data_IF_413906414420
#
_entry.id   IF_413906414420
#
_cell.length_a   1.000
_cell.length_b   1.000
_cell.length_c   1.000
_cell.angle_alpha   90.00
_cell.angle_beta   90.00
_cell.angle_gamma   90.00
#
_symmetry.space_group_name_H-M   'P 1'
#
loop_
_entity.id
_entity.type
_entity.pdbx_description
1 polymer ?
#
# COMPACT_ATOMS: atom_id res chain seq x y z
N UNK A 1 -15.78 -9.66 36.18
CA UNK A 1 -15.40 -8.51 35.10
C UNK A 1 -15.91 -8.64 33.80
N UNK A 2 -16.70 -7.30 33.20
CA UNK A 2 -17.49 -7.45 32.42
C UNK A 2 -16.74 -7.24 30.69
N UNK A 3 -16.43 -7.96 29.88
CA UNK A 3 -15.04 -8.62 29.36
C UNK A 3 -15.42 -7.31 27.99
N UNK A 4 -16.76 -6.21 27.92
CA UNK A 4 -16.63 -5.18 26.74
C UNK A 4 -16.11 -3.78 27.78
N UNK A 5 -15.47 -4.04 28.94
CA UNK A 5 -14.73 -2.59 29.36
C UNK A 5 -13.10 -2.76 29.02
N UNK A 6 -12.43 -3.67 28.55
CA UNK A 6 -11.04 -3.54 28.25
C UNK A 6 -11.05 -2.61 26.92
N UNK A 7 -9.78 -2.09 27.43
CA UNK A 7 -9.83 -0.98 26.28
C UNK A 7 -9.14 -1.82 25.22
N UNK A 8 -9.63 -1.64 24.21
CA UNK A 8 -9.48 -2.54 22.70
C UNK A 8 -8.33 -1.17 21.75
N UNK A 9 -7.09 -1.65 22.57
CA UNK A 9 -5.88 -0.60 21.89
C UNK A 9 -5.89 -1.12 20.86
N UNK A 10 -5.89 -0.24 19.22
CA UNK A 10 -6.15 -0.48 18.25
C UNK A 10 -4.63 -1.15 17.96
N UNK A 11 -5.03 -2.56 17.14
CA UNK A 11 -3.03 -3.52 16.67
C UNK A 11 -2.90 -2.29 15.72
N UNK A 12 -1.37 -2.07 15.57
CA UNK A 12 -0.92 -1.21 14.16
C UNK A 12 -0.59 -2.21 12.83
N UNK A 13 -1.35 -2.33 11.66
CA UNK A 13 -0.41 -3.03 10.67
C UNK A 13 0.25 -2.61 9.23
N UNK A 14 1.25 -2.28 9.68
CA UNK A 14 2.18 -1.95 8.42
C UNK A 14 1.91 -3.18 6.79
N UNK A 15 1.63 -2.76 5.72
CA UNK A 15 2.03 -3.55 5.04
C UNK A 15 2.43 -2.46 3.57
N UNK A 16 3.67 -3.05 3.23
CA UNK A 16 4.01 -2.94 1.84
C UNK A 16 3.53 -3.67 0.73
N UNK A 17 3.66 -2.47 -0.55
CA UNK A 17 3.10 -3.02 -1.76
C UNK A 17 4.25 -2.62 -3.00
N UNK A 18 4.23 -3.39 -3.90
CA UNK A 18 4.93 -2.93 -4.78
C UNK A 18 4.35 -2.40 -6.00
N UNK A 19 4.41 -2.25 -7.29
CA UNK A 19 3.49 -1.43 -7.72
C UNK A 19 4.63 -1.39 -9.30
N UNK A 20 3.90 -1.75 -10.24
CA UNK A 20 4.73 -1.59 -11.98
C UNK A 20 3.37 -1.48 -12.64
N UNK A 21 4.04 -0.20 -13.89
CA UNK A 21 3.23 0.37 -15.02
C UNK A 21 4.29 0.38 -16.03
N UNK A 22 3.38 0.47 -16.93
CA UNK A 22 4.16 1.28 -18.63
C UNK A 22 4.88 2.33 -18.32
N UNK A 23 6.09 1.80 -18.48
CA UNK A 23 6.96 3.63 -18.82
C UNK A 23 6.66 4.19 -19.39
N UNK A 24 6.18 4.05 -21.03
CA UNK A 24 5.48 4.84 -21.63
C UNK A 24 4.48 5.55 -21.59
N UNK A 25 3.84 5.26 -20.06
CA UNK A 25 2.95 5.82 -19.70
C UNK A 25 2.75 6.67 -17.89
N UNK A 26 3.83 6.28 -17.35
CA UNK A 26 3.88 6.36 -16.04
C UNK A 26 5.66 6.17 -16.15
N UNK A 27 6.14 7.16 -16.62
CA UNK A 27 7.78 7.39 -16.45
C UNK A 27 8.56 7.35 -15.41
N UNK A 28 9.66 6.54 -15.22
CA UNK A 28 10.73 6.53 -14.12
C UNK A 28 12.40 6.36 -15.05
N UNK A 29 13.07 7.49 -14.61
CA UNK A 29 14.51 6.87 -14.61
C UNK A 29 15.39 7.07 -13.43
N UNK A 30 16.82 6.91 -13.41
CA UNK A 30 17.83 6.91 -12.39
C UNK A 30 17.63 8.20 -12.06
N UNK A 31 17.07 9.69 -13.04
CA UNK A 31 17.14 11.03 -12.16
C UNK A 31 16.56 10.84 -11.28
N UNK A 32 14.98 10.09 -11.54
CA UNK A 32 13.81 9.69 -10.69
C UNK A 32 13.64 9.65 -9.59
N UNK A 33 14.55 8.02 -9.45
CA UNK A 33 15.25 7.35 -9.01
C UNK A 33 16.12 8.43 -7.04
N UNK A 34 17.01 8.95 -7.69
CA UNK A 34 17.78 9.75 -7.18
C UNK A 34 17.29 10.39 -6.68
N UNK A 35 16.44 11.53 -7.14
CA UNK A 35 15.84 12.54 -6.14
C UNK A 35 14.70 12.32 -5.50
N UNK A 36 14.14 10.82 -5.56
CA UNK A 36 13.06 10.39 -4.59
C UNK A 36 11.62 10.47 -5.31
N UNK A 37 11.90 10.69 -6.44
CA UNK A 37 10.53 11.16 -7.19
C UNK A 37 9.45 10.20 -7.46
N UNK A 38 8.03 10.15 -7.55
CA UNK A 38 7.16 9.10 -7.82
C UNK A 38 6.51 9.51 -9.31
N UNK A 39 6.04 7.86 -9.51
CA UNK A 39 5.88 7.68 -10.63
C UNK A 39 4.55 7.68 -11.35
N UNK A 40 3.17 7.29 -10.18
CA UNK A 40 1.80 7.53 -10.16
C UNK A 40 1.63 7.32 -8.81
N UNK A 41 -0.16 7.04 -8.78
CA UNK A 41 -0.64 6.88 -7.51
C UNK A 41 -1.14 5.51 -7.45
N UNK A 42 -0.48 4.97 -6.33
CA UNK A 42 -0.98 3.73 -5.68
C UNK A 42 -2.42 3.79 -5.08
N UNK A 43 -3.23 2.76 -5.83
CA UNK A 43 -4.35 2.85 -4.50
C UNK A 43 -4.77 1.04 -3.69
N UNK A 44 -5.03 1.47 -2.42
CA UNK A 44 -5.40 -0.14 -1.78
C UNK A 44 -6.85 0.36 -1.40
N UNK A 45 -7.63 -0.73 -1.51
CA UNK A 45 -8.57 -0.57 -0.95
C UNK A 45 -9.13 -1.55 0.08
N UNK A 46 -9.91 -1.40 0.78
CA UNK A 46 -10.41 -2.38 1.88
C UNK A 46 -11.84 -2.92 1.18
N UNK A 47 -11.77 -4.29 1.43
CA UNK A 47 -13.00 -4.74 1.06
C UNK A 47 -13.51 -5.50 2.05
N UNK A 48 -14.91 -5.65 2.67
CA UNK A 48 -16.03 -6.19 3.54
C UNK A 48 -16.51 -5.27 4.53
N UNK A 49 -17.49 -5.67 5.46
CA UNK A 49 -18.58 -5.44 6.63
C UNK A 49 -17.21 -4.46 7.56
N UNK A 50 -15.99 -4.91 7.76
CA UNK A 50 -14.96 -4.92 8.94
C UNK A 50 -14.09 -3.45 8.57
N UNK A 51 -14.41 -2.88 7.66
CA UNK A 51 -12.97 -1.90 6.95
C UNK A 51 -12.89 -1.09 8.35
N UNK A 52 -13.83 -0.84 8.83
CA UNK A 52 -13.63 0.26 10.06
C UNK A 52 -13.42 1.81 9.18
N UNK A 53 -12.30 2.75 9.51
CA UNK A 53 -11.66 3.61 8.81
C UNK A 53 -10.49 3.14 8.11
N UNK A 54 -10.43 2.36 7.66
CA UNK A 54 -9.47 1.95 6.63
C UNK A 54 -10.21 1.81 5.32
N UNK A 55 -10.48 3.41 4.78
CA UNK A 55 -11.00 4.01 3.51
C UNK A 55 -9.95 3.70 2.85
N UNK A 56 -10.12 3.34 1.56
CA UNK A 56 -8.95 3.23 0.23
C UNK A 56 -7.88 3.95 0.61
N UNK A 57 -6.83 3.69 0.54
CA UNK A 57 -5.61 4.42 0.67
C UNK A 57 -5.16 4.79 -0.91
N UNK A 58 -4.74 5.48 -1.03
CA UNK A 58 -4.63 6.50 -2.44
C UNK A 58 -3.25 6.97 -2.35
N UNK A 59 -2.15 7.03 -2.28
CA UNK A 59 -0.72 7.68 -2.32
C UNK A 59 0.14 7.56 -3.25
N UNK A 60 1.32 8.64 -3.62
CA UNK A 60 1.62 8.55 -4.49
C UNK A 60 2.98 7.17 -4.40
N UNK A 61 3.29 6.75 -4.96
CA UNK A 61 4.32 5.68 -5.20
C UNK A 61 5.66 6.30 -5.66
N UNK A 62 6.69 6.13 -4.63
CA UNK A 62 8.11 6.58 -4.80
C UNK A 62 8.66 5.31 -6.56
N UNK A 63 9.41 6.08 -7.69
CA UNK A 63 10.40 5.33 -8.55
C UNK A 63 11.45 4.57 -7.84
N UNK A 64 11.35 2.94 -7.64
CA UNK A 64 12.26 2.34 -6.73
C UNK A 64 13.28 1.88 -8.25
N UNK A 65 12.96 1.42 -9.58
CA UNK A 65 13.58 0.68 -10.36
C UNK A 65 12.79 1.16 -11.89
N UNK A 66 13.66 0.54 -12.80
CA UNK A 66 12.81 0.82 -14.12
C UNK A 66 13.42 0.37 -15.24
N UNK A 67 12.98 -0.12 -16.32
CA UNK A 67 13.12 -1.07 -17.37
C UNK A 67 13.17 -0.41 -18.80
N UNK A 68 13.89 0.09 -19.65
CA UNK A 68 13.84 0.75 -20.72
C UNK A 68 13.53 0.10 -21.69
N UNK A 69 14.08 -1.56 -21.89
CA UNK A 69 13.75 -2.74 -22.58
C UNK A 69 11.93 -3.07 -22.44
N UNK A 70 12.21 -3.48 -21.29
CA UNK A 70 10.49 -4.25 -20.83
C UNK A 70 9.68 -2.96 -21.09
N UNK A 71 9.35 -1.86 -21.03
CA UNK A 71 8.52 -0.82 -20.90
C UNK A 71 7.76 -0.93 -19.65
N UNK A 72 8.82 -1.00 -18.55
CA UNK A 72 8.11 -0.71 -17.32
C UNK A 72 9.04 0.05 -15.97
N UNK A 73 8.17 0.69 -15.46
CA UNK A 73 8.20 1.61 -14.04
C UNK A 73 7.99 0.86 -12.93
N UNK A 74 8.63 0.72 -12.14
CA UNK A 74 8.48 0.20 -10.77
C UNK A 74 8.79 0.69 -9.52
N UNK A 75 7.95 0.33 -8.45
CA UNK A 75 7.83 1.45 -6.95
C UNK A 75 7.33 0.73 -6.19
N UNK A 76 7.59 1.53 -4.65
CA UNK A 76 7.35 0.71 -3.60
C UNK A 76 6.29 1.57 -2.74
N UNK A 77 4.88 1.35 -1.66
CA UNK A 77 4.52 1.86 -0.98
C UNK A 77 4.50 1.33 0.43
N UNK A 78 4.91 2.01 1.29
CA UNK A 78 4.00 1.49 2.26
C UNK A 78 3.10 2.35 3.25
N UNK A 79 2.22 1.34 3.66
CA UNK A 79 0.61 1.96 4.30
C UNK A 79 0.87 1.64 5.94
N UNK A 80 0.51 2.07 6.38
CA UNK A 80 0.30 1.83 7.76
C UNK A 80 -1.53 1.76 8.62
N UNK A 81 -2.01 1.04 9.01
CA UNK A 81 -3.49 1.25 9.66
C UNK A 81 -3.78 0.74 10.38
N UNK A 82 -4.55 1.07 11.43
CA UNK A 82 -5.18 1.14 12.88
C UNK A 82 -5.95 -0.09 12.61
N UNK A 83 -6.24 -1.25 12.96
CA UNK A 83 -7.25 -2.19 13.08
C UNK A 83 -7.75 -2.34 14.93
N UNK A 84 -8.80 -2.12 15.08
CA UNK A 84 -9.25 -2.76 15.98
C UNK A 84 -9.04 -4.32 16.17
N UNK A 85 -8.96 -4.22 17.91
CA UNK A 85 -8.75 -5.88 17.99
C UNK A 85 -10.01 -6.87 17.93
N UNK A 86 -9.70 -8.09 17.25
CA UNK A 86 -10.60 -8.83 17.15
C UNK A 86 -11.64 -8.79 16.15
N UNK A 87 -11.06 -7.99 15.04
CA UNK A 87 -11.74 -7.34 13.87
C UNK A 87 -11.10 -8.46 12.80
N UNK A 88 -11.71 -8.60 11.34
CA UNK A 88 -10.99 -9.41 10.62
C UNK A 88 -11.26 -8.42 9.29
N UNK A 89 -10.15 -8.51 8.57
CA UNK A 89 -10.05 -6.85 7.47
C UNK A 89 -9.39 -7.70 5.96
N UNK A 90 -10.20 -7.92 5.18
CA UNK A 90 -9.42 -7.91 3.68
C UNK A 90 -8.68 -7.02 3.05
N UNK A 91 -7.94 -6.65 2.35
CA UNK A 91 -7.32 -5.95 1.66
C UNK A 91 -6.99 -6.29 -0.05
N UNK A 92 -7.58 -6.03 -0.89
CA UNK A 92 -7.77 -5.56 -1.97
C UNK A 92 -6.55 -4.70 -2.94
N UNK A 93 -6.17 -5.30 -3.41
CA UNK A 93 -4.91 -4.77 -4.34
C UNK A 93 -5.45 -4.97 -5.59
N UNK A 94 -5.54 -3.87 -6.88
CA UNK A 94 -5.77 -3.63 -7.79
C UNK A 94 -5.05 -3.07 -8.79
N UNK A 95 -5.06 -3.46 -10.36
CA UNK A 95 -4.39 -2.82 -11.28
C UNK A 95 -3.22 -3.32 -11.48
N UNK A 96 -2.20 -2.26 -10.93
CA UNK A 96 -0.52 -2.06 -11.19
C UNK A 96 0.22 -2.81 -9.94
N UNK A 97 -0.61 -3.36 -8.56
CA UNK A 97 -0.24 -3.34 -7.66
C UNK A 97 -0.43 -4.44 -6.95
N UNK A 98 0.39 -5.27 -6.01
CA UNK A 98 0.79 -6.28 -5.20
C UNK A 98 1.40 -6.09 -3.64
N UNK A 99 0.78 -7.22 -3.30
CA UNK A 99 1.54 -7.34 -1.74
C UNK A 99 2.79 -8.03 -1.49
N UNK A 100 3.62 -7.37 -1.38
CA UNK A 100 4.99 -7.60 -1.36
C UNK A 100 5.21 -8.28 0.65
N UNK A 101 5.51 -7.29 1.41
CA UNK A 101 5.38 -7.26 2.85
C UNK A 101 4.17 -7.09 3.63
N UNK A 102 3.30 -7.66 5.11
CA UNK A 102 2.88 -7.63 5.98
C UNK A 102 3.71 -7.73 7.38
N UNK A 103 3.88 -6.73 8.47
CA UNK A 103 3.64 -6.57 9.42
C UNK A 103 2.86 -6.01 11.09
N UNK A 104 2.50 -6.75 11.36
CA UNK A 104 1.55 -6.38 12.48
C UNK A 104 2.49 -5.83 13.94
N UNK A 105 2.17 -4.75 14.55
CA UNK A 105 3.23 -4.26 15.46
C UNK A 105 1.94 -4.14 17.23
#
# INVERSE_FOLDING_TARGET
VDPTTVPQNPVQISFTERHSWRRSSQYCDQTTINSAGTIGAGSVTCVGSSCGSCCSITAAVPCTDFSVSQDVSSGQLTTIINLATNVKVGLTFTGSAWVEKVFIN
#
